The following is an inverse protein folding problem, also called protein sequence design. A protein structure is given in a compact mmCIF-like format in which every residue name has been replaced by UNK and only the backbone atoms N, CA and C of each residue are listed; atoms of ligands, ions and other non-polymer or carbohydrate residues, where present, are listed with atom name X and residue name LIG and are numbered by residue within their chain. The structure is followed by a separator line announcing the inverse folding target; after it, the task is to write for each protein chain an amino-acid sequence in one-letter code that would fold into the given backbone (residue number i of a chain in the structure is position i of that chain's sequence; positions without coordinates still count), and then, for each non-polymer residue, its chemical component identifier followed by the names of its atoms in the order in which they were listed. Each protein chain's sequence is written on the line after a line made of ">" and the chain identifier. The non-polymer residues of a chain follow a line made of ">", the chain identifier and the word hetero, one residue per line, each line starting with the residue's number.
data_IF_656729183852
#
_entry.id   IF_656729183852
#
_cell.length_a   1.000
_cell.length_b   1.000
_cell.length_c   1.000
_cell.angle_alpha   90.00
_cell.angle_beta   90.00
_cell.angle_gamma   90.00
#
_symmetry.space_group_name_H-M   'P 1'
#
loop_
_entity.id
_entity.type
_entity.pdbx_description
1 polymer ?
#
# COMPACT_ATOMS: atom_id res chain seq x y z
N UNK A 1 3.52 -6.79 39.63
CA UNK A 1 3.69 -6.48 37.43
C UNK A 1 3.05 -4.59 37.46
N UNK A 2 3.65 -4.23 37.53
CA UNK A 2 3.39 -2.54 37.19
C UNK A 2 3.47 -2.35 35.50
N UNK A 3 2.21 -2.26 35.62
CA UNK A 3 1.43 -1.52 34.31
C UNK A 3 2.02 -0.37 33.78
N UNK A 4 3.40 -0.49 33.25
CA UNK A 4 3.64 0.92 32.47
C UNK A 4 2.95 0.76 31.26
N UNK A 5 2.12 1.31 31.03
CA UNK A 5 1.11 1.75 30.00
C UNK A 5 2.37 2.96 29.15
N UNK A 6 2.79 2.19 27.89
CA UNK A 6 3.95 2.80 27.49
C UNK A 6 2.62 4.13 26.74
N UNK A 7 3.07 5.22 26.16
CA UNK A 7 1.67 6.23 26.25
C UNK A 7 2.24 6.69 24.76
N UNK A 8 2.84 5.61 24.06
CA UNK A 8 2.77 5.34 22.37
C UNK A 8 1.78 6.35 22.45
N UNK A 9 1.55 7.74 21.65
CA UNK A 9 0.61 8.26 20.91
C UNK A 9 0.48 7.05 19.46
N UNK A 10 -0.67 5.92 19.65
CA UNK A 10 -0.95 5.32 18.50
C UNK A 10 -2.14 6.24 17.78
N UNK A 11 -1.50 6.42 16.99
CA UNK A 11 -2.01 7.32 16.06
C UNK A 11 -2.95 6.29 15.32
N UNK A 12 -4.74 6.89 15.31
CA UNK A 12 -5.36 5.79 14.51
C UNK A 12 -5.02 5.76 12.86
N UNK A 13 -4.04 6.40 12.18
CA UNK A 13 -3.98 6.04 11.33
C UNK A 13 -1.95 7.06 11.09
N UNK A 14 -0.87 6.38 10.19
CA UNK A 14 -0.03 6.93 9.67
C UNK A 14 -0.02 6.93 8.24
N UNK A 15 -0.66 7.99 7.45
CA UNK A 15 -0.39 8.00 6.24
C UNK A 15 0.91 8.08 5.81
N UNK A 16 1.50 7.31 4.85
CA UNK A 16 3.26 7.39 4.06
C UNK A 16 3.16 8.88 3.85
N UNK A 17 4.72 9.55 3.95
CA UNK A 17 5.05 10.47 3.54
C UNK A 17 5.81 10.22 2.19
N UNK A 18 5.44 10.03 1.08
CA UNK A 18 6.20 9.69 0.14
C UNK A 18 7.06 10.70 -1.02
N UNK A 19 7.44 11.91 0.09
CA UNK A 19 8.08 12.88 -0.49
C UNK A 19 8.95 12.65 0.42
N UNK A 20 9.64 11.90 1.40
CA UNK A 20 10.88 11.73 1.98
C UNK A 20 11.17 10.00 1.56
N UNK A 21 12.54 9.12 1.61
CA UNK A 21 12.97 8.20 1.20
C UNK A 21 12.19 7.57 3.01
N UNK A 22 12.03 6.52 2.86
CA UNK A 22 11.81 4.91 3.36
C UNK A 22 13.05 4.63 4.86
N UNK A 23 12.39 4.69 5.79
CA UNK A 23 13.67 3.80 7.03
C UNK A 23 13.25 2.52 7.44
N UNK A 24 14.16 1.92 8.05
CA UNK A 24 14.02 0.70 8.68
C UNK A 24 12.89 0.65 9.05
N UNK A 25 11.63 1.09 9.62
CA UNK A 25 10.73 0.85 9.90
C UNK A 25 9.82 1.14 9.17
N UNK A 26 9.96 1.37 8.01
CA UNK A 26 9.27 2.25 6.51
C UNK A 26 8.93 3.54 6.59
N UNK A 27 7.36 3.92 6.02
CA UNK A 27 7.85 5.15 5.38
C UNK A 27 7.39 6.32 6.75
N UNK A 28 8.14 7.62 7.01
CA UNK A 28 7.33 8.47 8.17
C UNK A 28 6.08 9.00 7.27
N UNK A 29 5.42 9.20 8.43
CA UNK A 29 4.13 9.62 8.33
C UNK A 29 3.85 11.36 8.00
N UNK A 30 2.74 11.82 7.05
CA UNK A 30 2.13 12.85 6.57
C UNK A 30 2.12 13.31 8.63
N UNK A 31 1.83 14.78 7.90
CA UNK A 31 1.18 15.55 9.35
C UNK A 31 -0.59 15.12 9.43
N UNK A 32 -0.57 14.68 10.76
CA UNK A 32 -2.27 14.64 11.20
C UNK A 32 -3.31 15.99 10.04
N UNK A 33 -2.81 17.30 10.05
CA UNK A 33 -3.12 18.65 9.41
C UNK A 33 -3.04 17.87 8.10
N UNK A 34 -2.14 17.56 7.37
CA UNK A 34 -2.33 17.45 6.02
C UNK A 34 -3.08 16.36 5.36
N UNK A 35 -3.70 14.94 6.25
CA UNK A 35 -4.53 13.65 6.19
C UNK A 35 -5.83 14.77 5.51
N UNK A 36 -5.81 13.64 4.24
CA UNK A 36 -7.89 14.08 3.45
C UNK A 36 -8.22 12.65 3.81
N UNK A 37 -9.51 12.70 3.51
CA UNK A 37 -10.56 11.42 2.96
C UNK A 37 -9.35 10.92 1.87
N UNK A 38 -9.11 11.88 0.65
CA UNK A 38 -8.57 10.79 -0.73
C UNK A 38 -7.35 10.13 -0.15
N UNK A 39 -6.76 10.24 1.26
CA UNK A 39 -5.71 9.52 1.55
C UNK A 39 -6.09 8.03 1.74
N UNK A 40 -7.66 7.47 1.98
CA UNK A 40 -7.76 6.11 2.32
C UNK A 40 -8.88 5.58 1.06
N UNK A 41 -8.44 6.31 0.00
CA UNK A 41 -9.35 6.18 -0.76
C UNK A 41 -8.18 5.34 -2.08
N UNK A 42 -8.52 4.15 -2.60
CA UNK A 42 -7.89 3.82 -3.84
C UNK A 42 -8.58 3.44 -5.05
N UNK A 43 -8.79 3.64 -5.73
CA UNK A 43 -9.44 3.09 -7.31
C UNK A 43 -8.64 2.25 -8.17
N UNK A 44 -7.63 2.48 -8.27
CA UNK A 44 -6.27 1.66 -9.30
C UNK A 44 -6.71 0.31 -9.33
N UNK A 45 -7.36 -0.30 -8.54
CA UNK A 45 -7.87 -2.03 -8.50
C UNK A 45 -8.80 -1.78 -9.35
N UNK A 46 -9.67 -0.81 -9.38
CA UNK A 46 -11.38 -1.05 -10.55
C UNK A 46 -10.84 -1.29 -12.12
N UNK A 47 -10.04 -1.26 -12.31
CA UNK A 47 -10.15 -1.46 -13.83
C UNK A 47 -9.00 -2.73 -14.41
N UNK A 48 -9.30 -3.14 -15.02
CA UNK A 48 -8.70 -4.53 -15.54
C UNK A 48 -7.14 -4.20 -16.01
N UNK A 49 -5.91 -4.92 -15.38
CA UNK A 49 -4.56 -4.63 -16.45
C UNK A 49 -4.73 -5.07 -17.91
N UNK A 50 -3.53 -4.12 -18.67
CA UNK A 50 -3.35 -4.87 -19.65
C UNK A 50 -2.97 -6.68 -19.81
N UNK A 51 -2.89 -7.64 -20.37
CA UNK A 51 -2.53 -8.93 -20.33
C UNK A 51 -2.57 -9.43 -21.53
N UNK A 52 -2.22 -8.27 -23.04
CA UNK A 52 -1.51 -8.14 -23.80
C UNK A 52 -0.13 -8.58 -24.07
N UNK A 53 0.19 -8.76 -22.86
CA UNK A 53 2.02 -9.32 -22.66
C UNK A 53 2.38 -10.40 -22.85
N UNK A 54 3.56 -11.33 -23.49
CA UNK A 54 4.09 -12.02 -23.61
C UNK A 54 3.68 -13.23 -22.24
N UNK A 55 3.74 -12.61 -21.32
CA UNK A 55 3.11 -13.33 -20.11
C UNK A 55 1.87 -13.44 -19.98
N UNK A 56 0.74 -12.84 -20.62
CA UNK A 56 -0.56 -12.78 -20.61
C UNK A 56 -0.82 -12.39 -19.27
N UNK A 57 -0.55 -11.98 -18.06
CA UNK A 57 -0.45 -11.38 -16.97
C UNK A 57 -0.65 -9.64 -16.58
N UNK A 58 -1.16 -9.51 -15.69
CA UNK A 58 -0.63 -7.82 -15.25
C UNK A 58 -1.65 -8.23 -14.25
N UNK A 59 -0.13 -7.37 -13.06
CA UNK A 59 -0.47 -7.04 -11.52
C UNK A 59 -0.66 -5.83 -11.79
N UNK A 60 -1.17 -5.46 -10.64
CA UNK A 60 -1.78 -3.81 -10.51
C UNK A 60 -1.90 -4.13 -9.16
N UNK A 61 -0.20 -3.99 -8.26
CA UNK A 61 -0.31 -3.22 -7.04
C UNK A 61 -1.12 -1.92 -6.08
N UNK A 62 -1.72 -2.20 -5.23
CA UNK A 62 -1.64 -1.36 -3.86
C UNK A 62 -1.03 -1.57 -2.70
N UNK A 63 -0.25 -1.38 -2.49
CA UNK A 63 1.10 -1.37 -2.00
C UNK A 63 1.64 0.06 -1.36
N UNK A 64 2.27 0.35 -0.25
CA UNK A 64 1.94 1.99 0.26
C UNK A 64 2.48 2.98 -0.46
N UNK A 65 3.33 2.69 -1.29
CA UNK A 65 3.85 2.86 -2.94
C UNK A 65 2.84 3.87 -3.91
N UNK A 66 1.49 2.75 -3.80
CA UNK A 66 0.53 3.23 -4.68
C UNK A 66 -0.35 3.60 -3.89
N UNK A 67 -0.81 3.30 -2.73
CA UNK A 67 -1.89 3.79 -1.60
C UNK A 67 -1.40 3.74 -0.15
N UNK A 68 -0.91 5.07 0.02
CA UNK A 68 0.13 5.67 1.18
C UNK A 68 -0.85 5.23 2.66
N UNK A 69 -1.85 5.26 2.48
CA UNK A 69 -2.64 5.08 3.68
C UNK A 69 -2.99 3.61 4.28
N UNK A 70 -2.40 2.91 3.57
CA UNK A 70 -1.80 1.54 3.96
C UNK A 70 -0.64 1.47 5.18
N UNK A 71 0.28 2.68 5.19
CA UNK A 71 1.15 2.90 5.87
C UNK A 71 0.95 2.22 7.13
N UNK A 72 1.93 1.29 7.91
CA UNK A 72 1.05 1.10 9.51
C UNK A 72 0.42 -0.24 9.60
N UNK A 73 -0.61 -0.58 8.74
CA UNK A 73 -1.71 -0.65 8.97
C UNK A 73 -1.61 -2.70 8.83
N UNK A 74 -0.22 -2.92 8.86
CA UNK A 74 0.19 -4.44 8.39
C UNK A 74 -0.82 -5.44 7.16
N UNK A 75 -1.46 -4.31 6.21
CA UNK A 75 -2.09 -5.22 5.00
C UNK A 75 -1.39 -4.19 3.98
N UNK A 76 -1.37 -5.03 2.28
CA UNK A 76 -1.49 -4.85 0.84
C UNK A 76 -1.96 -5.71 0.60
N UNK A 77 -2.64 -5.04 -0.65
CA UNK A 77 -3.67 -5.60 -2.05
C UNK A 77 -3.04 -5.65 -3.14
N UNK A 78 -3.29 -6.62 -4.16
CA UNK A 78 -2.84 -6.35 -5.28
C UNK A 78 -4.03 -6.90 -6.08
N UNK A 79 -4.62 -6.90 -7.58
CA UNK A 79 -4.81 -7.83 -8.66
C UNK A 79 -4.69 -8.11 -9.53
N UNK A 80 -4.29 -9.07 -9.90
CA UNK A 80 -4.02 -9.74 -10.99
C UNK A 80 -5.00 -10.30 -11.68
N UNK A 81 -4.85 -9.83 -13.14
CA UNK A 81 -5.55 -10.09 -14.12
C UNK A 81 -4.87 -11.15 -14.91
N UNK A 82 -5.64 -12.59 -15.64
CA UNK A 82 -4.80 -13.44 -16.69
C UNK A 82 -5.68 -13.60 -17.70
N UNK A 83 -5.04 -14.03 -18.66
CA UNK A 83 -5.57 -14.15 -20.02
C UNK A 83 -5.24 -15.88 -20.12
N UNK A 84 -6.07 -16.28 -20.66
CA UNK A 84 -5.97 -17.98 -20.80
C UNK A 84 -4.35 -18.39 -20.86
N UNK A 85 -3.83 -19.35 -20.39
CA UNK A 85 -2.55 -19.87 -20.46
C UNK A 85 -1.48 -18.55 -19.96
N UNK A 86 -1.90 -17.66 -19.11
CA UNK A 86 -1.38 -16.72 -18.62
C UNK A 86 -0.37 -16.93 -17.60
N UNK A 87 0.78 -16.34 -16.88
CA UNK A 87 1.25 -16.67 -15.96
C UNK A 87 1.43 -15.68 -15.15
N UNK A 88 1.72 -15.72 -13.93
CA UNK A 88 2.44 -14.33 -13.11
C UNK A 88 3.81 -14.31 -13.48
N UNK A 89 4.63 -13.29 -13.54
CA UNK A 89 6.02 -13.22 -13.48
C UNK A 89 6.30 -13.16 -11.80
N UNK A 90 6.93 -14.22 -11.26
CA UNK A 90 7.83 -13.96 -10.14
C UNK A 90 8.98 -13.02 -10.18
N UNK A 91 8.78 -11.62 -9.85
CA UNK A 91 9.51 -10.65 -9.22
C UNK A 91 10.52 -11.30 -8.33
N UNK A 92 11.62 -11.44 -8.50
CA UNK A 92 12.46 -11.89 -7.29
C UNK A 92 13.00 -11.11 -6.53
#
# INVERSE_FOLDING_TARGET
>A
MNTTRANFPVNDFCVADLSVPDGPAGYSCKRPAAVTVNDFVYSGLGSPGNISSLVKAAVTPAFVDQFPGLNSLGISVARLDLAVGGRELQKS
#
